data_IF_994866418183
#
_entry.id   IF_994866418183
#
_cell.length_a   1.000
_cell.length_b   1.000
_cell.length_c   1.000
_cell.angle_alpha   90.00
_cell.angle_beta   90.00
_cell.angle_gamma   90.00
#
_symmetry.space_group_name_H-M   'P 1'
#
loop_
_entity.id
_entity.type
_entity.pdbx_description
1 polymer ?
#
# COMPACT_ATOMS: atom_id res chain seq x y z
N UNK A 1 -11.24 -42.10 27.09
CA UNK A 1 -11.26 -40.76 26.81
C UNK A 1 -10.37 -40.58 26.19
N UNK A 2 -10.40 -40.42 24.87
CA UNK A 2 -9.06 -39.95 23.78
C UNK A 2 -9.13 -38.85 23.58
N UNK A 3 -7.90 -38.02 24.35
CA UNK A 3 -7.75 -36.97 23.92
C UNK A 3 -7.09 -36.68 22.98
N UNK A 4 -7.62 -35.67 21.64
CA UNK A 4 -7.60 -36.06 20.60
C UNK A 4 -5.94 -34.90 20.42
N UNK A 5 -5.27 -35.69 19.73
CA UNK A 5 -3.65 -35.29 19.40
C UNK A 5 -4.06 -33.45 18.85
N UNK A 6 -3.59 -32.61 19.63
CA UNK A 6 -2.88 -30.92 19.06
C UNK A 6 -2.88 -31.30 17.86
N UNK A 7 -3.83 -30.82 16.26
CA UNK A 7 -3.59 -30.61 15.04
C UNK A 7 -2.26 -29.34 15.35
N UNK A 8 -1.00 -30.19 14.81
CA UNK A 8 0.39 -29.71 14.81
C UNK A 8 -0.42 -28.16 13.39
N UNK A 9 -0.38 -27.22 14.03
CA UNK A 9 -0.38 -25.79 13.55
C UNK A 9 0.47 -25.77 12.23
N UNK A 10 -0.11 -25.84 11.08
CA UNK A 10 1.00 -24.91 10.17
C UNK A 10 1.31 -23.89 9.99
N UNK A 11 2.85 -23.64 10.23
CA UNK A 11 3.37 -22.21 10.36
C UNK A 11 2.50 -21.30 9.31
N UNK A 12 2.16 -20.45 10.08
CA UNK A 12 1.40 -19.15 9.36
C UNK A 12 2.21 -19.01 8.30
N UNK A 13 1.83 -18.33 6.90
CA UNK A 13 2.68 -17.83 5.99
C UNK A 13 3.33 -16.22 6.08
N UNK A 14 4.30 -16.32 6.79
CA UNK A 14 4.37 -14.48 7.16
C UNK A 14 4.11 -13.96 5.20
N UNK A 15 3.58 -12.74 5.80
CA UNK A 15 3.32 -11.68 4.69
C UNK A 15 4.63 -11.05 4.33
N UNK A 16 4.75 -10.72 3.41
CA UNK A 16 5.72 -9.56 3.05
C UNK A 16 5.22 -8.23 3.48
N UNK A 17 6.56 -7.44 4.21
CA UNK A 17 6.01 -6.42 4.25
C UNK A 17 6.22 -5.30 3.19
N UNK A 18 6.03 -4.62 2.78
CA UNK A 18 5.82 -3.64 1.40
C UNK A 18 5.75 -2.36 2.57
N UNK A 19 7.19 -1.43 2.56
CA UNK A 19 7.00 0.02 3.04
C UNK A 19 6.87 1.00 1.56
N UNK A 20 5.69 2.01 2.06
CA UNK A 20 5.05 2.86 1.18
C UNK A 20 5.94 4.29 1.37
N UNK A 21 7.11 4.65 0.37
CA UNK A 21 7.67 5.88 0.36
C UNK A 21 6.99 6.96 0.24
N UNK A 22 6.99 8.07 1.03
CA UNK A 22 6.75 9.31 1.13
C UNK A 22 6.69 10.43 0.66
N UNK A 23 7.86 10.45 0.16
CA UNK A 23 8.80 11.74 -0.17
C UNK A 23 8.55 12.01 -1.79
N UNK A 24 8.20 13.44 -2.02
CA UNK A 24 8.08 13.90 -2.80
C UNK A 24 8.69 14.23 -3.94
N UNK A 25 10.44 13.53 -3.66
CA UNK A 25 11.72 14.17 -4.64
C UNK A 25 11.80 12.41 -4.63
N UNK A 26 12.86 12.02 -5.86
CA UNK A 26 13.92 11.13 -5.83
C UNK A 26 14.62 11.26 -4.83
N UNK A 27 15.26 12.47 -3.98
CA UNK A 27 16.27 11.91 -2.64
C UNK A 27 15.62 11.80 -1.72
N UNK A 28 14.43 12.19 -1.47
CA UNK A 28 13.31 11.54 -0.50
C UNK A 28 13.12 10.08 -0.58
N UNK A 29 12.12 9.74 -1.42
CA UNK A 29 12.11 8.45 -1.35
C UNK A 29 13.34 7.51 -1.76
N UNK A 30 14.77 8.06 -1.79
CA UNK A 30 15.68 7.28 -1.77
C UNK A 30 16.01 7.41 -0.24
N UNK A 31 16.14 8.36 0.35
CA UNK A 31 16.08 8.08 1.91
C UNK A 31 14.85 7.29 2.87
N UNK A 32 13.49 7.43 2.15
CA UNK A 32 13.19 6.68 2.69
C UNK A 32 12.87 5.26 2.80
N UNK A 33 13.35 4.87 1.52
CA UNK A 33 14.06 3.39 1.39
C UNK A 33 15.13 3.06 1.63
N UNK A 34 15.96 3.53 2.34
CA UNK A 34 17.23 3.15 3.23
C UNK A 34 16.42 3.33 4.59
N UNK A 35 15.60 4.03 5.46
CA UNK A 35 14.95 3.99 6.27
C UNK A 35 13.92 2.25 6.55
N UNK A 36 13.35 2.24 5.02
CA UNK A 36 12.45 0.52 5.17
C UNK A 36 13.54 -0.55 5.17
N UNK A 37 14.50 -0.45 4.32
CA UNK A 37 15.63 -1.37 4.79
C UNK A 37 16.00 -1.35 6.30
N UNK A 38 16.30 -0.40 7.01
CA UNK A 38 16.67 -0.17 8.13
C UNK A 38 15.26 -0.85 8.84
N UNK A 39 14.25 -0.72 8.86
CA UNK A 39 12.93 -0.86 9.43
C UNK A 39 12.58 -2.86 9.50
N UNK A 40 13.58 -3.45 8.35
CA UNK A 40 13.23 -4.40 8.03
C UNK A 40 12.04 -5.00 6.73
N UNK A 41 11.80 -4.02 6.18
CA UNK A 41 11.16 -3.95 5.19
C UNK A 41 11.20 -5.43 3.65
N UNK A 42 10.54 -5.99 3.50
CA UNK A 42 10.74 -6.98 2.38
C UNK A 42 10.69 -6.44 1.03
N UNK A 43 9.77 -4.95 1.07
CA UNK A 43 10.18 -4.52 -0.23
C UNK A 43 9.58 -3.30 0.04
N UNK A 44 9.82 -2.27 -1.45
CA UNK A 44 9.30 -1.10 -1.24
C UNK A 44 8.20 -0.40 -2.33
N UNK A 45 7.24 0.41 -1.92
CA UNK A 45 6.35 1.21 -2.98
C UNK A 45 6.60 2.33 -3.06
N UNK A 46 7.47 2.13 -4.47
CA UNK A 46 7.40 3.67 -4.69
C UNK A 46 6.46 4.48 -5.78
N UNK A 47 5.61 5.10 -4.95
CA UNK A 47 4.60 6.09 -5.59
C UNK A 47 5.18 7.21 -6.25
N UNK A 48 5.21 6.87 -7.82
CA UNK A 48 5.58 7.81 -8.40
C UNK A 48 5.15 9.35 -8.75
N UNK A 49 4.14 8.71 -8.77
CA UNK A 49 2.79 9.75 -8.95
C UNK A 49 3.17 11.37 -8.11
N UNK A 50 4.04 11.17 -6.90
CA UNK A 50 3.95 11.80 -5.78
C UNK A 50 5.51 12.64 -6.07
N UNK A 51 5.91 12.18 -7.22
CA UNK A 51 6.54 13.46 -7.80
C UNK A 51 6.63 14.57 -8.78
N UNK A 52 5.10 14.41 -9.11
CA UNK A 52 4.17 15.84 -9.12
C UNK A 52 3.60 16.93 -8.20
N UNK A 53 4.35 16.28 -7.44
CA UNK A 53 3.34 17.21 -5.99
C UNK A 53 4.49 17.70 -4.96
N UNK A 54 4.34 19.19 -4.69
CA UNK A 54 5.03 19.54 -3.33
C UNK A 54 4.12 19.10 -2.26
N UNK A 55 4.34 18.48 -0.86
CA UNK A 55 4.05 18.43 0.20
C UNK A 55 4.19 19.74 0.89
N UNK A 56 3.01 20.20 1.35
CA UNK A 56 2.98 21.70 2.05
C UNK A 56 2.12 21.62 3.69
N UNK A 57 2.91 21.67 4.19
CA UNK A 57 2.41 21.63 6.07
C UNK A 57 1.45 22.90 5.89
N UNK A 58 0.22 22.34 6.57
CA UNK A 58 -0.78 23.55 6.81
C UNK A 58 -0.12 25.16 8.02
N UNK A 59 0.04 25.96 7.49
CA UNK A 59 0.37 26.92 8.99
C UNK A 59 -0.44 26.50 10.03
N UNK A 60 0.68 26.58 11.14
CA UNK A 60 -0.11 26.19 12.57
C UNK A 60 -1.38 27.30 12.72
N UNK A 61 -2.18 26.70 13.21
CA UNK A 61 -3.41 27.94 13.89
C UNK A 61 -2.72 28.31 14.88
N UNK A 62 -3.15 30.06 14.81
CA UNK A 62 -2.52 30.87 15.69
C UNK A 62 -3.09 30.73 17.55
N UNK A 63 -2.38 30.72 18.40
CA UNK A 63 -3.04 29.91 19.99
C UNK A 63 -4.37 30.75 20.13
N UNK A 64 -5.70 30.57 19.85
CA UNK A 64 -6.99 31.11 20.24
C UNK A 64 -7.16 30.74 21.91
N UNK A 65 -7.42 31.31 22.54
CA UNK A 65 -7.47 31.94 24.03
C UNK A 65 -8.83 30.35 24.05
N UNK A 66 -8.54 28.97 24.63
CA UNK A 66 -9.31 28.06 24.09
C UNK A 66 -8.53 26.72 24.35
N UNK A 67 -9.14 26.10 26.05
CA UNK A 67 -8.71 25.04 26.61
C UNK A 67 -7.41 24.08 26.87
N UNK A 68 -7.13 24.31 28.31
CA UNK A 68 -5.86 23.99 28.61
C UNK A 68 -5.63 22.27 29.04
N UNK A 69 -6.56 22.00 28.28
CA UNK A 69 -7.18 20.07 28.50
C UNK A 69 -6.26 19.68 27.98
N UNK A 70 -5.75 19.58 26.31
CA UNK A 70 -5.31 19.18 25.66
C UNK A 70 -3.70 19.07 25.13
N UNK A 71 -2.96 18.66 25.65
CA UNK A 71 -1.17 18.82 25.82
C UNK A 71 -0.90 17.96 24.52
N UNK A 72 -1.62 17.53 23.67
CA UNK A 72 -0.71 16.86 22.60
C UNK A 72 -1.56 17.62 21.11
N UNK A 73 -0.35 18.60 20.11
CA UNK A 73 -0.97 19.01 18.88
C UNK A 73 -1.24 17.96 18.29
N UNK A 74 -2.72 18.33 17.72
CA UNK A 74 -3.02 17.57 16.69
C UNK A 74 -2.56 17.32 15.39
N UNK A 75 -2.20 16.56 14.84
CA UNK A 75 -2.31 16.10 13.98
C UNK A 75 -2.67 16.52 12.72
N UNK A 76 -2.26 17.36 11.51
CA UNK A 76 -3.13 17.92 10.28
C UNK A 76 -2.54 17.30 9.24
N UNK A 77 -3.29 16.72 8.54
CA UNK A 77 -2.60 16.54 7.18
C UNK A 77 -1.72 17.30 6.26
N UNK A 78 -0.77 17.04 5.51
CA UNK A 78 0.04 17.74 4.39
C UNK A 78 -0.71 17.99 3.06
N UNK A 79 -0.99 19.20 2.90
CA UNK A 79 -1.70 19.57 1.45
C UNK A 79 -0.62 19.12 0.31
N UNK A 80 -0.78 18.89 -0.69
CA UNK A 80 -0.21 18.07 -2.12
C UNK A 80 -0.50 19.05 -3.04
N UNK A 81 0.66 20.28 -3.52
CA UNK A 81 0.35 21.36 -4.13
C UNK A 81 1.09 20.59 -5.70
N UNK A 82 -0.18 20.38 -6.51
CA UNK A 82 0.46 19.54 -8.22
C UNK A 82 1.72 20.79 -8.61
N UNK A 83 2.03 19.84 -9.27
CA UNK A 83 3.83 20.97 -10.02
C UNK A 83 3.18 20.47 -11.49
N UNK A 84 3.87 21.19 -12.96
CA UNK A 84 3.57 20.72 -14.02
C UNK A 84 3.91 19.71 -14.54
N UNK A 85 3.24 18.98 -15.67
CA UNK A 85 3.70 17.90 -16.13
C UNK A 85 5.13 17.47 -16.33
N UNK A 86 5.50 18.47 -17.09
CA UNK A 86 7.56 18.88 -17.27
C UNK A 86 8.12 18.58 -16.49
N UNK A 87 7.85 18.85 -14.98
CA UNK A 87 8.73 19.20 -14.22
C UNK A 87 9.53 18.02 -13.73
N UNK A 88 8.94 16.83 -13.96
CA UNK A 88 9.62 15.91 -13.61
C UNK A 88 10.43 14.65 -15.20
N UNK A 89 12.02 14.69 -15.29
CA UNK A 89 12.31 14.09 -15.96
C UNK A 89 12.34 12.78 -15.50
N UNK A 90 11.37 11.64 -16.04
CA UNK A 90 10.85 9.98 -15.78
C UNK A 90 12.38 9.85 -16.06
N UNK A 91 13.07 9.69 -16.71
CA UNK A 91 13.94 8.50 -17.66
C UNK A 91 14.91 8.84 -16.19
N UNK A 92 15.44 10.21 -15.99
CA UNK A 92 16.06 10.62 -15.24
C UNK A 92 15.95 9.88 -13.61
N UNK A 93 14.34 10.32 -13.18
CA UNK A 93 13.88 9.80 -12.05
C UNK A 93 14.32 7.77 -12.14
N UNK A 94 13.94 7.75 -12.87
CA UNK A 94 13.81 5.94 -13.01
C UNK A 94 15.24 5.29 -13.05
N UNK A 95 15.84 5.51 -13.95
CA UNK A 95 17.83 5.87 -13.32
C UNK A 95 17.85 5.45 -12.22
N UNK A 96 17.98 7.00 -11.59
CA UNK A 96 18.08 7.01 -9.91
C UNK A 96 17.44 6.05 -9.02
N UNK A 97 16.13 5.67 -9.19
CA UNK A 97 15.56 5.11 -8.04
C UNK A 97 16.22 3.63 -8.10
N UNK A 98 16.89 3.22 -9.27
CA UNK A 98 16.81 1.42 -9.78
C UNK A 98 18.15 1.62 -9.42
N UNK A 99 19.23 2.63 -9.44
CA UNK A 99 20.60 2.60 -9.17
C UNK A 99 20.18 2.66 -7.28
N UNK A 100 19.53 3.54 -6.57
CA UNK A 100 19.94 3.52 -5.30
C UNK A 100 18.67 3.06 -4.35
N UNK A 101 17.81 2.31 -4.43
CA UNK A 101 16.91 1.16 -4.19
C UNK A 101 17.59 0.06 -4.12
N UNK A 102 17.97 -0.64 -2.84
CA UNK A 102 18.49 -2.03 -2.98
C UNK A 102 17.22 -3.45 -2.68
N UNK A 103 16.00 -2.52 -2.37
CA UNK A 103 14.96 -3.62 -2.48
C UNK A 103 14.17 -4.18 -3.25
N UNK A 104 13.69 -5.22 -3.50
CA UNK A 104 12.42 -5.21 -4.42
C UNK A 104 11.57 -3.75 -4.36
N UNK A 105 11.03 -3.58 -5.80
CA UNK A 105 10.35 -2.51 -5.90
C UNK A 105 8.94 -3.15 -6.46
N UNK A 106 8.06 -2.26 -5.88
CA UNK A 106 6.51 -2.39 -6.55
C UNK A 106 6.35 -0.61 -6.49
N UNK A 107 6.33 -0.71 -8.09
CA UNK A 107 6.19 0.53 -8.83
C UNK A 107 4.65 0.80 -8.91
N UNK A 108 4.65 2.26 -8.18
CA UNK A 108 3.06 2.11 -8.42
C UNK A 108 3.12 4.20 -9.25
N UNK A 109 2.63 4.04 -10.40
CA UNK A 109 2.05 5.53 -10.67
C UNK A 109 0.75 5.69 -11.05
N UNK A 110 -0.21 6.15 -9.47
CA UNK A 110 -1.29 6.25 -9.30
C UNK A 110 -2.09 7.59 -10.07
N UNK A 111 -3.15 7.39 -10.52
CA UNK A 111 -4.03 8.20 -11.11
C UNK A 111 -4.82 8.88 -10.22
N UNK A 112 -5.44 9.93 -10.25
CA UNK A 112 -6.43 10.74 -9.39
C UNK A 112 -7.75 10.13 -8.92
N UNK A 113 -8.43 9.58 -9.85
CA UNK A 113 -9.37 8.50 -9.98
C UNK A 113 -9.41 7.60 -8.80
N UNK A 114 -8.40 7.03 -8.31
CA UNK A 114 -8.07 6.16 -7.62
C UNK A 114 -6.90 6.50 -6.18
N UNK A 115 -7.30 7.92 -6.23
CA UNK A 115 -6.74 8.81 -5.06
C UNK A 115 -5.18 8.97 -5.39
N UNK A 116 -4.34 8.84 -6.30
CA UNK A 116 -3.15 9.42 -6.90
C UNK A 116 -3.22 10.57 -7.02
N UNK A 117 -1.79 11.33 -7.19
CA UNK A 117 -1.18 12.18 -7.48
C UNK A 117 -1.08 12.57 -9.13
N UNK A 118 -1.04 11.88 -9.82
CA UNK A 118 -0.99 11.97 -11.42
C UNK A 118 -2.22 12.46 -12.23
N UNK A 119 -1.58 13.87 -12.21
CA UNK A 119 -2.55 14.79 -13.36
C UNK A 119 -2.85 14.72 -15.10
N UNK A 120 -1.83 14.03 -15.13
CA UNK A 120 -1.81 13.85 -16.52
C UNK A 120 -2.72 12.61 -17.44
N UNK A 121 -2.38 12.51 -18.79
CA UNK A 121 -3.83 11.82 -19.67
C UNK A 121 -3.36 10.37 -19.40
N UNK A 122 -4.19 9.42 -19.69
CA UNK A 122 -3.87 8.23 -19.07
C UNK A 122 -2.49 7.27 -20.58
N UNK A 123 -2.76 8.25 -21.30
CA UNK A 123 -1.69 7.37 -22.60
C UNK A 123 -0.10 7.51 -21.96
N UNK A 124 0.02 9.54 -21.31
CA UNK A 124 1.51 9.44 -21.10
C UNK A 124 1.57 8.75 -19.54
N UNK A 125 0.33 8.52 -18.67
CA UNK A 125 0.85 7.23 -17.73
C UNK A 125 1.34 6.12 -18.03
N UNK A 126 0.31 5.60 -19.00
CA UNK A 126 0.50 3.86 -19.38
C UNK A 126 2.02 3.96 -20.12
N UNK A 127 2.94 4.94 -20.71
CA UNK A 127 4.45 5.00 -20.99
C UNK A 127 5.34 5.40 -19.73
N UNK A 128 4.79 5.69 -18.42
CA UNK A 128 5.35 5.63 -17.58
C UNK A 128 5.37 4.62 -17.35
N UNK A 129 4.37 3.75 -16.94
CA UNK A 129 4.27 2.08 -16.07
C UNK A 129 5.13 1.04 -17.51
N UNK A 130 4.90 1.33 -18.44
CA UNK A 130 6.06 0.66 -19.75
C UNK A 130 7.28 0.98 -19.16
N UNK A 131 7.60 1.93 -19.42
CA UNK A 131 8.98 2.75 -19.18
C UNK A 131 9.50 1.99 -17.50
N UNK A 132 8.77 1.97 -16.47
CA UNK A 132 9.04 1.09 -15.45
C UNK A 132 9.14 -0.25 -15.10
N UNK A 133 8.47 -1.28 -16.40
CA UNK A 133 8.71 -2.26 -16.17
C UNK A 133 9.72 -2.37 -17.28
N UNK A 134 9.95 -1.47 -18.68
CA UNK A 134 11.53 -2.28 -19.31
C UNK A 134 12.80 -1.56 -18.33
N UNK A 135 12.91 -0.95 -17.27
CA UNK A 135 13.83 -0.49 -16.26
C UNK A 135 13.87 -2.33 -15.31
N UNK A 136 13.25 -2.88 -15.33
CA UNK A 136 13.30 -4.29 -14.72
C UNK A 136 12.88 -4.16 -13.07
N UNK A 137 11.72 -2.94 -13.10
CA UNK A 137 11.01 -3.25 -11.46
C UNK A 137 10.78 -4.70 -11.08
N UNK A 138 11.05 -4.93 -9.94
CA UNK A 138 10.32 -6.35 -9.52
C UNK A 138 8.56 -6.51 -9.62
N UNK A 139 8.12 -5.49 -9.06
CA UNK A 139 6.53 -5.42 -8.79
C UNK A 139 5.88 -3.52 -10.00
N UNK A 140 5.20 -4.24 -10.71
CA UNK A 140 4.12 -3.09 -10.80
C UNK A 140 2.84 -3.20 -10.59
N UNK A 141 2.32 -1.55 -10.28
CA UNK A 141 0.91 -1.66 -9.78
C UNK A 141 0.19 -1.41 -11.01
N UNK A 142 -0.98 -2.04 -11.18
CA UNK A 142 -1.74 -1.76 -12.03
C UNK A 142 -3.45 -1.62 -12.19
N UNK A 143 -3.81 -0.40 -11.95
CA UNK A 143 -5.11 -0.61 -11.51
C UNK A 143 -6.06 -1.77 -12.85
N UNK A 144 -6.96 -2.12 -12.13
CA UNK A 144 -8.17 -2.97 -12.58
C UNK A 144 -8.91 -2.36 -13.56
N UNK A 145 -9.58 -1.16 -13.03
CA UNK A 145 -10.19 -0.38 -14.59
C UNK A 145 -9.10 0.49 -15.61
N UNK A 146 -7.53 -0.30 -15.71
CA UNK A 146 -7.49 0.18 -17.18
C UNK A 146 -7.79 -0.22 -18.14
N UNK A 147 -7.95 0.55 -19.38
CA UNK A 147 -8.80 -0.10 -20.81
C UNK A 147 -8.21 -1.20 -21.05
N UNK A 148 -8.87 -2.64 -21.71
CA UNK A 148 -8.73 -3.75 -21.11
C UNK A 148 -7.64 -4.07 -22.17
N UNK A 149 -7.21 -3.93 -23.23
CA UNK A 149 -6.55 -3.51 -24.25
C UNK A 149 -5.27 -2.57 -23.75
N UNK A 150 -5.16 -2.05 -22.94
CA UNK A 150 -3.41 -1.00 -22.49
C UNK A 150 -3.25 -2.04 -21.62
N UNK A 151 -3.89 -2.46 -20.31
CA UNK A 151 -3.87 -3.90 -19.45
C UNK A 151 -3.23 -4.68 -20.05
N UNK A 152 -3.60 -5.18 -21.22
CA UNK A 152 -3.47 -6.58 -21.50
C UNK A 152 -1.37 -6.41 -22.28
N UNK A 153 -2.08 -4.91 -22.44
CA UNK A 153 -0.26 -5.30 -23.72
C UNK A 153 0.93 -4.74 -22.51
N UNK A 154 0.41 -4.19 -21.09
CA UNK A 154 1.57 -3.86 -19.85
C UNK A 154 1.75 -5.27 -19.03
N UNK A 155 0.78 -6.10 -19.34
CA UNK A 155 0.83 -7.44 -18.64
C UNK A 155 1.50 -8.27 -19.21
N UNK A 156 1.67 -8.36 -20.92
CA UNK A 156 2.55 -8.71 -21.59
C UNK A 156 4.11 -8.15 -21.72
N UNK A 157 4.02 -7.36 -21.39
CA UNK A 157 5.67 -6.60 -20.98
C UNK A 157 5.88 -6.93 -20.10
N UNK A 158 5.22 -7.21 -18.68
CA UNK A 158 5.54 -7.26 -17.59
C UNK A 158 6.27 -9.14 -17.31
N UNK A 159 5.74 -9.80 -18.34
CA UNK A 159 6.64 -11.31 -18.37
C UNK A 159 7.73 -11.42 -18.76
N UNK A 160 8.34 -10.52 -18.74
CA UNK A 160 9.67 -10.78 -19.09
C UNK A 160 10.55 -10.64 -17.76
N UNK A 161 9.69 -10.39 -16.07
CA UNK A 161 10.69 -10.75 -14.79
C UNK A 161 9.35 -9.52 -13.83
N UNK A 162 8.51 -8.97 -14.22
CA UNK A 162 8.30 -8.27 -13.47
C UNK A 162 6.81 -8.64 -13.23
N UNK A 163 6.40 -9.01 -11.66
CA UNK A 163 5.34 -9.28 -11.25
C UNK A 163 4.45 -8.41 -11.38
N UNK A 164 2.73 -8.34 -10.82
CA UNK A 164 1.77 -7.91 -11.69
C UNK A 164 1.11 -7.81 -10.17
N UNK A 165 0.32 -6.46 -9.71
CA UNK A 165 -0.46 -5.99 -8.68
C UNK A 165 -1.72 -5.65 -9.51
N UNK A 166 -2.72 -6.62 -9.43
CA UNK A 166 -3.80 -5.85 -9.65
C UNK A 166 -4.63 -5.16 -8.79
N UNK A 167 -4.34 -3.59 -8.99
CA UNK A 167 -5.38 -2.92 -7.45
C UNK A 167 -6.37 -2.21 -8.03
N UNK A 168 -6.82 -1.65 -6.87
CA UNK A 168 -8.52 -1.37 -6.62
C UNK A 168 -8.45 -0.13 -5.56
N UNK A 169 -8.66 1.45 -5.70
CA UNK A 169 -8.24 1.89 -4.63
C UNK A 169 -10.33 2.51 -4.47
N UNK A 170 -10.71 2.62 -3.58
CA UNK A 170 -12.47 3.35 -3.55
C UNK A 170 -11.95 4.42 -2.78
N UNK A 171 -12.79 5.41 -3.07
CA UNK A 171 -12.94 6.15 -2.16
C UNK A 171 -14.25 6.56 -1.26
N UNK A 172 -15.00 5.41 -1.38
CA UNK A 172 -16.41 4.79 -0.75
C UNK A 172 -15.85 4.13 0.18
N UNK A 173 -17.21 3.69 1.30
CA UNK A 173 -16.61 3.13 2.40
C UNK A 173 -16.73 1.31 1.76
N UNK A 174 -15.91 0.39 3.07
CA UNK A 174 -16.18 -0.85 2.50
C UNK A 174 -17.38 -1.21 1.89
N UNK A 175 -17.89 -2.17 0.54
CA UNK A 175 -19.22 -2.63 0.81
C UNK A 175 -19.47 -3.84 1.46
N UNK A 176 -20.01 -5.13 1.79
CA UNK A 176 -20.02 -6.14 2.19
C UNK A 176 -18.87 -6.80 2.28
N UNK A 177 -18.80 -7.88 3.12
CA UNK A 177 -17.69 -8.57 3.33
C UNK A 177 -17.48 -9.71 1.86
N UNK A 178 -18.84 -10.15 1.33
CA UNK A 178 -18.77 -10.75 0.69
C UNK A 178 -18.36 -9.89 -0.73
N UNK A 179 -19.12 -9.08 -0.84
CA UNK A 179 -19.01 -8.41 -2.13
C UNK A 179 -17.40 -7.80 -2.62
N UNK A 180 -16.37 -7.65 -1.28
CA UNK A 180 -14.93 -8.04 -1.10
C UNK A 180 -14.61 -9.27 -1.92
N UNK A 181 -15.10 -10.29 -1.26
CA UNK A 181 -14.50 -11.11 -1.55
C UNK A 181 -14.62 -11.46 -3.42
N UNK A 182 -15.97 -11.44 -3.42
CA UNK A 182 -16.06 -11.44 -4.89
C UNK A 182 -15.08 -10.43 -5.74
N UNK A 183 -15.04 -9.16 -5.55
CA UNK A 183 -14.10 -8.04 -6.06
C UNK A 183 -12.38 -8.83 -5.88
N UNK A 184 -12.10 -9.55 -4.83
CA UNK A 184 -10.86 -9.85 -5.03
C UNK A 184 -11.18 -11.59 -5.70
N UNK A 185 -12.06 -12.18 -5.94
CA UNK A 185 -11.77 -13.35 -6.79
C UNK A 185 -12.06 -12.78 -8.34
N UNK A 186 -12.80 -11.96 -8.94
CA UNK A 186 -12.95 -11.33 -9.55
C UNK A 186 -11.32 -10.53 -10.30
N UNK A 187 -10.71 -10.03 -9.61
CA UNK A 187 -9.42 -9.70 -10.30
C UNK A 187 -8.40 -11.18 -9.58
N UNK A 188 -8.28 -11.80 -9.78
CA UNK A 188 -7.54 -13.19 -9.45
C UNK A 188 -6.84 -13.41 -10.47
N UNK A 189 -7.19 -13.38 -11.96
CA UNK A 189 -6.33 -13.44 -12.90
C UNK A 189 -5.81 -12.25 -13.62
N UNK A 190 -6.23 -11.08 -12.92
CA UNK A 190 -5.63 -9.74 -13.54
C UNK A 190 -4.14 -9.50 -13.30
N UNK A 191 -3.58 -10.75 -12.25
CA UNK A 191 -2.24 -10.08 -11.78
C UNK A 191 -2.04 -11.15 -10.49
N UNK A 192 -0.33 -11.00 -10.18
CA UNK A 192 0.17 -12.17 -9.71
C UNK A 192 -0.41 -11.86 -7.88
N UNK A 193 -1.51 -10.75 -7.80
CA UNK A 193 -1.18 -10.63 -6.46
C UNK A 193 -2.72 -9.09 -6.52
N UNK A 194 -3.91 -9.58 -5.69
CA UNK A 194 -4.66 -8.47 -5.73
C UNK A 194 -4.64 -7.08 -4.59
N UNK A 195 -5.43 -6.05 -4.64
CA UNK A 195 -4.72 -5.31 -4.09
C UNK A 195 -5.89 -4.31 -3.81
N UNK A 196 -6.84 -4.13 -2.87
CA UNK A 196 -8.15 -3.67 -2.73
C UNK A 196 -7.98 -2.54 -1.28
N UNK A 197 -8.36 -1.42 -1.94
CA UNK A 197 -7.65 0.09 -0.66
C UNK A 197 -9.39 0.48 -0.46
N UNK A 198 -10.24 0.63 0.62
CA UNK A 198 -11.36 1.22 0.64
C UNK A 198 -11.13 2.18 1.61
N UNK A 199 -12.13 4.01 1.45
CA UNK A 199 -12.05 4.48 2.17
C UNK A 199 -12.68 3.98 3.87
N UNK A 200 -12.01 3.78 4.89
CA UNK A 200 -12.52 3.32 6.46
C UNK A 200 -12.66 4.56 7.07
N UNK A 201 -14.53 4.47 7.74
CA UNK A 201 -14.31 5.33 8.66
C UNK A 201 -14.46 5.17 10.18
N UNK A 202 -14.30 3.66 10.67
CA UNK A 202 -14.28 3.23 11.86
C UNK A 202 -14.28 2.00 12.19
N UNK A 203 -14.85 1.45 13.17
CA UNK A 203 -14.47 0.29 13.85
C UNK A 203 -15.42 -1.11 12.13
N UNK A 204 -16.59 -0.32 12.15
CA UNK A 204 -17.74 -1.44 11.45
C UNK A 204 -17.40 -1.44 9.86
N UNK A 205 -16.27 -1.02 9.53
CA UNK A 205 -15.46 -0.88 8.10
C UNK A 205 -14.22 -1.65 8.27
N UNK A 206 -13.47 -1.59 9.12
CA UNK A 206 -13.07 -2.37 9.95
C UNK A 206 -12.94 -3.76 9.80
N UNK A 207 -14.30 -4.41 10.59
CA UNK A 207 -14.40 -5.50 10.44
C UNK A 207 -15.06 -5.97 8.78
N UNK A 208 -15.56 -5.14 8.17
CA UNK A 208 -15.86 -5.53 6.92
C UNK A 208 -15.06 -6.14 6.01
N UNK A 209 -13.58 -5.11 6.03
CA UNK A 209 -12.27 -6.06 5.51
C UNK A 209 -11.88 -7.14 6.43
N UNK A 210 -12.16 -7.10 7.84
CA UNK A 210 -11.62 -8.21 8.01
C UNK A 210 -12.42 -9.93 8.12
N UNK A 211 -13.61 -9.58 7.89
CA UNK A 211 -14.67 -9.99 7.68
C UNK A 211 -14.04 -10.99 6.35
N UNK A 212 -13.89 -10.18 5.38
CA UNK A 212 -13.71 -10.64 4.07
C UNK A 212 -12.08 -10.89 3.96
N UNK A 213 -10.59 -10.56 4.62
CA UNK A 213 -9.64 -11.25 4.51
C UNK A 213 -9.85 -12.70 5.29
N UNK A 214 -10.82 -12.44 6.44
CA UNK A 214 -10.92 -14.12 7.15
C UNK A 214 -11.55 -14.99 6.09
N UNK A 215 -12.67 -14.82 5.51
CA UNK A 215 -13.13 -15.42 4.36
C UNK A 215 -12.22 -16.24 3.23
N UNK A 216 -11.12 -15.44 3.05
CA UNK A 216 -10.56 -16.09 2.31
C UNK A 216 -9.11 -16.87 1.87
N UNK A 217 -9.40 -17.31 3.46
CA UNK A 217 -8.20 -18.10 3.66
C UNK A 217 -8.19 -19.49 3.83
N UNK A 218 -7.28 -19.69 3.39
CA UNK A 218 -6.94 -21.22 2.43
C UNK A 218 -7.87 -21.13 0.95
N UNK A 219 -7.90 -20.52 0.34
CA UNK A 219 -8.70 -20.19 -0.84
C UNK A 219 -7.59 -20.40 -1.82
N UNK A 220 -6.31 -20.10 -1.64
CA UNK A 220 -5.04 -19.74 -2.24
C UNK A 220 -4.71 -18.58 -3.44
N UNK A 221 -5.86 -17.81 -2.84
CA UNK A 221 -5.64 -16.52 -3.45
C UNK A 221 -4.94 -15.69 -3.06
N UNK A 222 -4.13 -14.92 -4.13
CA UNK A 222 -3.04 -13.66 -3.19
C UNK A 222 -3.75 -12.55 -3.80
N UNK A 223 -3.70 -12.14 -1.89
CA UNK A 223 -4.05 -10.82 -1.78
C UNK A 223 -3.43 -9.87 -1.05
N UNK A 224 -3.81 -8.64 -0.97
CA UNK A 224 -3.70 -7.25 0.19
C UNK A 224 -4.87 -6.28 0.01
N UNK A 225 -5.58 -6.55 1.39
CA UNK A 225 -7.45 -6.28 1.90
C UNK A 225 -6.72 -4.82 2.60
N UNK A 226 -6.55 -3.48 2.86
CA UNK A 226 -7.07 -2.72 3.70
C UNK A 226 -7.62 -1.68 3.49
N UNK A 227 -8.00 -0.77 4.26
CA UNK A 227 -8.60 0.31 4.54
C UNK A 227 -8.03 1.88 4.27
N UNK A 228 -7.77 2.92 3.98
CA UNK A 228 -7.55 4.10 4.18
C UNK A 228 -8.28 4.68 5.14
N UNK A 229 -7.99 5.05 6.39
CA UNK A 229 -8.80 5.68 7.29
C UNK A 229 -9.14 4.93 8.60
N UNK A 230 -9.63 5.40 9.84
CA UNK A 230 -10.01 4.83 11.06
C UNK A 230 -10.48 3.11 11.14
N UNK A 231 -10.02 2.23 11.42
CA UNK A 231 -10.05 1.17 11.76
C UNK A 231 -9.53 0.16 10.04
N UNK A 232 -8.65 0.76 9.61
CA UNK A 232 -8.42 0.09 8.50
C UNK A 232 -6.72 -0.41 8.24
N UNK A 233 -6.59 -0.30 9.36
CA UNK A 233 -5.13 -1.00 9.59
C UNK A 233 -5.19 -2.19 10.41
N UNK A 234 -6.79 -3.19 10.89
CA UNK A 234 -6.99 -3.87 11.49
C UNK A 234 -6.37 -5.25 10.47
N UNK A 235 -6.35 -5.20 9.12
CA UNK A 235 -6.24 -6.51 8.35
C UNK A 235 -4.65 -5.91 8.01
N UNK A 236 -3.40 -5.30 8.37
CA UNK A 236 -2.65 -4.95 8.35
C UNK A 236 -2.17 -5.66 9.61
N UNK A 237 -2.50 -4.97 10.96
CA UNK A 237 -2.11 -5.87 12.15
C UNK A 237 -2.42 -7.40 12.36
N UNK A 238 -3.26 -7.75 11.57
CA UNK A 238 -3.58 -9.28 11.79
C UNK A 238 -3.57 -10.02 10.40
N UNK A 239 -2.21 -9.48 9.34
CA UNK A 239 -2.31 -9.91 8.68
C UNK A 239 -1.70 -11.35 8.22
N UNK A 240 -0.71 -11.79 9.09
CA UNK A 240 -0.51 -13.41 9.16
C UNK A 240 -1.73 -14.40 9.51
N UNK A 241 -2.54 -14.10 10.92
CA UNK A 241 -3.35 -14.42 11.21
C UNK A 241 -4.55 -14.57 9.58
N UNK A 242 -4.57 -13.52 9.00
CA UNK A 242 -5.64 -13.40 7.74
C UNK A 242 -5.09 -13.88 6.37
N UNK A 243 -4.14 -14.70 6.52
CA UNK A 243 -2.96 -15.28 5.32
C UNK A 243 -2.80 -14.30 4.00
N UNK A 244 -2.71 -13.27 4.53
CA UNK A 244 -2.36 -12.15 3.61
C UNK A 244 -1.41 -12.23 2.88
N UNK A 245 -1.10 -11.83 1.20
CA UNK A 245 0.28 -11.57 0.73
C UNK A 245 1.53 -11.01 0.83
N UNK A 246 0.72 -9.71 1.18
CA UNK A 246 1.66 -8.38 1.17
C UNK A 246 0.72 -7.53 2.20
N UNK A 247 1.61 -6.93 2.70
CA UNK A 247 1.32 -5.63 3.36
C UNK A 247 1.65 -4.80 3.68
N UNK A 248 0.75 -3.54 3.65
CA UNK A 248 1.50 -2.52 3.10
C UNK A 248 1.79 -1.07 4.69
N UNK A 249 2.60 -0.70 4.80
CA UNK A 249 3.35 -0.31 5.91
C UNK A 249 4.02 1.30 5.60
N UNK A 250 4.30 2.14 6.65
CA UNK A 250 5.34 3.13 6.75
C UNK A 250 6.79 3.22 7.87
N UNK A 251 7.49 4.14 7.28
CA UNK A 251 8.38 4.90 8.35
C UNK A 251 7.98 5.65 8.96
N UNK A 252 6.75 6.23 8.86
CA UNK A 252 6.28 7.23 9.28
C UNK A 252 6.07 7.32 10.85
N UNK A 253 5.97 8.00 11.81
CA UNK A 253 5.96 7.90 13.21
C UNK A 253 4.36 8.57 13.70
N UNK A 254 3.85 8.15 14.48
CA UNK A 254 2.45 9.39 15.61
C UNK A 254 1.47 8.22 15.54
N UNK A 255 0.83 8.82 16.06
CA UNK A 255 -0.84 8.45 16.88
C UNK A 255 -1.43 8.59 15.79
N UNK A 256 -1.15 9.75 14.80
CA UNK A 256 -2.04 10.13 13.89
C UNK A 256 -2.49 8.69 12.71
N UNK A 257 -1.23 7.75 12.31
CA UNK A 257 -1.39 6.84 11.80
C UNK A 257 -2.38 5.76 12.03
N UNK A 258 -2.70 5.49 12.73
CA UNK A 258 -4.12 4.23 13.04
C UNK A 258 -5.37 5.30 13.24
N UNK A 259 -5.21 6.34 12.53
CA UNK A 259 -6.69 7.37 12.25
C UNK A 259 -6.58 7.25 10.42
N UNK A 260 -5.35 6.78 9.34
CA UNK A 260 -5.26 6.92 8.50
C UNK A 260 -5.24 5.43 8.13
N UNK A 261 -5.15 4.64 9.05
CA UNK A 261 -5.03 2.95 8.85
C UNK A 261 -4.25 2.54 8.54
N UNK A 262 -3.16 3.27 8.85
CA UNK A 262 -1.75 3.02 8.48
C UNK A 262 -1.00 2.81 9.77
N UNK A 263 -0.03 1.99 9.73
CA UNK A 263 1.04 1.29 10.82
C UNK A 263 2.39 0.90 10.79
N UNK A 264 3.12 1.17 10.92
CA UNK A 264 4.97 1.81 10.96
C UNK A 264 5.47 0.50 10.81
N UNK A 265 6.52 0.30 9.95
CA UNK A 265 6.66 -1.21 9.84
C UNK A 265 7.56 -2.00 11.34
N UNK A 266 7.92 -1.28 11.67
CA UNK A 266 8.73 -1.94 13.54
C UNK A 266 7.67 -1.51 14.49
N UNK A 267 6.52 -0.99 14.25
CA UNK A 267 5.91 -1.25 15.14
C UNK A 267 4.51 -2.71 14.96
N UNK A 268 4.55 -2.66 13.40
CA UNK A 268 3.56 -4.17 13.26
C UNK A 268 4.38 -4.87 13.72
N UNK A 269 5.94 -5.31 13.13
CA UNK A 269 6.87 -6.53 13.60
C UNK A 269 6.33 -6.80 15.02
N UNK A 270 6.59 -5.68 15.99
CA UNK A 270 6.37 -5.63 17.29
C UNK A 270 4.82 -6.35 17.61
N UNK A 271 3.92 -6.00 16.82
CA UNK A 271 2.88 -6.57 17.19
C UNK A 271 2.36 -8.12 16.65
N UNK A 272 3.16 -8.36 15.87
CA UNK A 272 3.01 -9.57 15.08
C UNK A 272 3.85 -10.12 16.05
N UNK A 273 5.08 -10.14 16.88
CA UNK A 273 5.65 -11.16 17.77
C UNK A 273 5.10 -11.31 19.20
N UNK A 274 4.41 -10.20 19.81
CA UNK A 274 3.20 -10.08 20.89
C UNK A 274 2.11 -10.89 20.08
N UNK A 275 1.51 -11.11 18.99
CA UNK A 275 0.37 -11.76 18.91
C UNK A 275 0.68 -13.13 18.76
N UNK A 276 2.03 -13.53 18.82
CA UNK A 276 2.68 -14.87 18.56
C UNK A 276 2.60 -15.54 17.33
N UNK A 277 2.68 -14.60 16.31
CA UNK A 277 2.59 -14.59 14.77
C UNK A 277 3.39 -15.24 14.01
N UNK A 278 4.77 -14.93 14.67
CA UNK A 278 6.08 -15.55 13.92
C UNK A 278 6.52 -16.98 14.80
N UNK A 279 5.97 -17.96 13.89
CA UNK A 279 5.90 -18.91 15.07
C UNK A 279 7.51 -19.84 14.35
N UNK A 280 8.63 -20.24 15.49
CA UNK A 280 9.71 -20.42 15.45
C UNK A 280 9.33 -21.79 14.45
#
# INVERSE_FOLDING_TARGET
MVIPAAKVERPMPRPLICVTLSGCTVDEMLKDAAMATAAGADMVEVRFDKLWVVEQMPEPESEGEGDEGSRHPKYVEPDFIPQPLDSVDVQGALESLKQGIDLPVVFACRPERQQGHYLGEEEQRLDILRAAIDSGVSWIDLEVDIESSSRTSLIQGASGGTKVVASFHSAESPPSASEIIQDVEDGSDDGDIVKVCYKSSGRGDGLRLFEAAWGLRGTGSSYAIMGSGWGGDWTRIHAPLLEQTLVYTTTDKGMHLSRQGRINASDLQTAWQLLEYETN
#
